data_IF_211761068932
#
_entry.id   IF_211761068932
#
_cell.length_a   1.000
_cell.length_b   1.000
_cell.length_c   1.000
_cell.angle_alpha   90.00
_cell.angle_beta   90.00
_cell.angle_gamma   90.00
#
_symmetry.space_group_name_H-M   'P 1'
#
loop_
_entity.id
_entity.type
_entity.pdbx_description
1 polymer ?
#
# COMPACT_ATOMS: atom_id res chain seq x y z
N UNK A 1 -11.92 -3.66 -4.91
CA UNK A 1 -11.00 -4.01 -5.04
C UNK A 1 -9.82 -4.13 -4.52
N UNK A 2 -9.63 -4.83 -3.32
CA UNK A 2 -8.34 -4.90 -2.41
C UNK A 2 -7.33 -5.07 -2.45
N UNK A 3 -6.63 -5.25 -4.26
CA UNK A 3 -5.50 -5.37 -4.33
C UNK A 3 -4.44 -4.46 -4.62
N UNK A 4 -2.69 -4.77 -4.09
CA UNK A 4 -1.64 -3.29 -4.69
C UNK A 4 -1.50 -3.49 -6.08
N UNK A 5 -1.41 -1.90 -6.57
CA UNK A 5 -1.06 -1.62 -7.62
C UNK A 5 0.52 -1.93 -7.64
N UNK A 6 1.18 -1.46 -9.15
CA UNK A 6 2.73 -1.60 -9.28
C UNK A 6 3.01 -0.35 -9.89
N UNK A 7 3.85 0.40 -9.48
CA UNK A 7 4.34 1.31 -10.07
C UNK A 7 5.56 1.33 -11.35
N UNK A 8 5.23 1.46 -12.33
CA UNK A 8 6.50 1.12 -13.73
C UNK A 8 6.56 0.08 -14.92
N UNK A 9 7.37 -0.13 -15.23
CA UNK A 9 7.65 -1.11 -16.42
C UNK A 9 7.16 -2.42 -15.83
N UNK A 10 6.74 -3.04 -15.14
CA UNK A 10 6.11 -4.06 -14.22
C UNK A 10 4.10 -4.04 -14.77
N UNK A 11 3.78 -3.88 -15.88
CA UNK A 11 2.70 -3.59 -15.92
C UNK A 11 2.11 -5.11 -16.49
N UNK A 12 3.08 -6.22 -16.60
CA UNK A 12 2.88 -7.33 -16.69
C UNK A 12 1.88 -7.97 -15.09
N UNK A 13 2.82 -7.12 -14.49
CA UNK A 13 2.63 -7.86 -12.58
C UNK A 13 1.42 -6.71 -11.94
N UNK A 14 0.69 -6.24 -12.25
CA UNK A 14 -0.59 -5.21 -11.69
C UNK A 14 -1.73 -5.95 -11.75
N UNK A 15 -3.07 -6.12 -10.81
CA UNK A 15 -4.38 -6.26 -10.65
C UNK A 15 -4.45 -7.42 -10.97
N UNK A 16 -3.91 -8.49 -11.30
CA UNK A 16 -4.34 -10.10 -11.82
C UNK A 16 -2.67 -10.69 -11.76
N UNK A 17 -3.06 -12.00 -11.14
CA UNK A 17 -1.97 -13.05 -10.63
C UNK A 17 -1.31 -13.21 -12.17
N UNK A 18 -0.18 -12.90 -11.64
CA UNK A 18 1.31 -13.22 -13.37
C UNK A 18 2.55 -13.37 -12.44
N UNK A 19 2.40 -14.84 -12.99
CA UNK A 19 3.91 -15.97 -12.69
C UNK A 19 4.99 -15.28 -13.19
N UNK A 20 4.88 -14.24 -14.15
CA UNK A 20 6.15 -13.63 -14.95
C UNK A 20 7.07 -12.66 -13.99
N UNK A 21 6.63 -12.24 -12.71
CA UNK A 21 6.93 -11.91 -11.86
C UNK A 21 8.46 -12.29 -11.68
N UNK A 22 9.56 -11.70 -11.19
CA UNK A 22 10.49 -12.12 -10.61
C UNK A 22 10.01 -12.86 -9.21
N UNK A 23 10.97 -13.82 -8.60
CA UNK A 23 10.17 -14.92 -7.72
C UNK A 23 10.27 -13.75 -6.51
N UNK A 24 10.86 -12.69 -5.83
CA UNK A 24 10.66 -11.49 -4.68
C UNK A 24 9.72 -10.81 -5.24
N UNK A 25 9.34 -10.37 -6.06
CA UNK A 25 8.11 -9.33 -6.58
C UNK A 25 6.77 -10.05 -6.49
N UNK A 26 6.92 -11.96 -6.47
CA UNK A 26 5.87 -12.65 -6.65
C UNK A 26 5.67 -13.12 -5.12
N UNK A 27 6.61 -13.14 -4.20
CA UNK A 27 6.89 -13.53 -3.49
C UNK A 27 6.14 -12.08 -2.22
N UNK A 28 6.40 -10.50 -2.59
CA UNK A 28 6.05 -9.62 -1.93
C UNK A 28 4.40 -9.55 -2.28
N UNK A 29 4.46 -10.03 -3.50
CA UNK A 29 2.44 -9.86 -3.73
C UNK A 29 1.59 -10.85 -2.90
N UNK A 30 2.38 -11.79 -2.57
CA UNK A 30 1.85 -13.11 -2.16
C UNK A 30 1.82 -12.80 -0.32
N UNK A 31 2.69 -11.74 -0.16
CA UNK A 31 2.64 -11.40 1.48
C UNK A 31 1.91 -10.50 2.04
N UNK A 32 1.43 -9.43 0.76
CA UNK A 32 0.64 -8.37 0.97
C UNK A 32 -1.04 -9.36 0.69
N UNK A 33 -0.76 -9.99 -0.22
CA UNK A 33 -2.63 -10.67 -0.61
C UNK A 33 -2.68 -11.48 0.61
N UNK A 34 -1.50 -11.94 1.21
CA UNK A 34 -1.75 -13.10 2.50
C UNK A 34 -1.94 -12.44 3.71
N UNK A 35 -1.80 -11.01 3.60
CA UNK A 35 -2.03 -9.97 4.40
C UNK A 35 -3.16 -9.39 4.60
N UNK A 36 -3.87 -9.41 3.09
CA UNK A 36 -5.20 -9.06 3.44
C UNK A 36 -5.99 -10.55 3.49
N UNK A 37 -5.73 -11.82 3.51
CA UNK A 37 -6.43 -12.77 4.15
C UNK A 37 -6.40 -13.37 5.49
N UNK A 38 -5.36 -12.28 5.75
CA UNK A 38 -4.88 -12.62 7.32
C UNK A 38 -5.83 -11.59 8.34
N UNK A 39 -6.68 -10.73 7.35
CA UNK A 39 -7.49 -9.29 8.30
C UNK A 39 -6.53 -8.09 7.76
N UNK A 40 -5.67 -7.77 7.35
CA UNK A 40 -5.23 -6.79 7.31
C UNK A 40 -5.94 -5.54 5.84
N UNK A 41 -6.13 -4.17 6.21
CA UNK A 41 -6.31 -3.37 5.07
C UNK A 41 -4.92 -2.64 4.07
N UNK A 42 -5.28 -2.00 3.61
CA UNK A 42 -4.42 -0.56 3.17
C UNK A 42 -4.27 0.13 4.11
N UNK A 43 -2.75 0.84 4.25
CA UNK A 43 -2.50 1.24 5.77
C UNK A 43 -3.02 2.82 4.73
N UNK A 44 -2.81 3.11 3.67
CA UNK A 44 -3.37 4.32 2.60
C UNK A 44 -3.98 3.71 1.51
N UNK A 45 -5.21 3.92 1.15
CA UNK A 45 -5.79 3.90 -0.01
C UNK A 45 -5.29 4.43 -1.45
N UNK A 46 -5.38 4.43 -2.42
CA UNK A 46 -4.61 4.98 -3.60
C UNK A 46 -5.25 6.40 -3.45
N UNK A 47 -6.15 7.13 -3.21
CA UNK A 47 -6.62 8.71 -2.99
C UNK A 47 -6.07 9.31 -1.83
N UNK A 48 -5.68 8.14 -0.81
CA UNK A 48 -4.92 8.72 0.31
C UNK A 48 -5.90 9.55 1.46
N UNK A 49 -7.23 9.17 0.92
CA UNK A 49 -8.19 9.62 1.83
C UNK A 49 -9.01 8.24 2.94
N UNK A 50 -8.68 7.45 2.46
CA UNK A 50 -9.19 6.22 3.08
C UNK A 50 -7.76 5.21 4.26
N UNK A 51 -7.97 5.37 5.34
CA UNK A 51 -7.10 4.44 5.89
C UNK A 51 -7.60 3.14 6.36
N UNK A 52 -6.25 2.37 6.95
CA UNK A 52 -6.92 1.21 7.54
C UNK A 52 -7.31 1.78 9.32
N UNK A 53 -8.07 0.87 10.40
CA UNK A 53 -8.34 1.10 11.59
C UNK A 53 -7.66 0.52 12.36
N UNK A 54 -6.35 0.42 12.07
CA UNK A 54 -5.06 0.26 12.81
C UNK A 54 -4.33 1.39 13.89
N UNK A 55 -4.21 1.25 14.72
CA UNK A 55 -3.78 2.92 15.73
C UNK A 55 -2.12 3.36 14.75
N UNK A 56 -1.70 2.13 15.15
CA UNK A 56 0.04 2.31 14.95
C UNK A 56 0.44 1.99 13.68
N UNK A 57 -0.52 2.62 12.69
CA UNK A 57 -0.37 2.33 11.24
C UNK A 57 0.07 3.83 10.89
N UNK A 58 0.85 3.87 9.98
CA UNK A 58 1.05 5.16 10.08
C UNK A 58 0.34 5.52 8.44
N UNK A 59 -0.05 6.97 8.42
CA UNK A 59 -1.42 7.44 7.25
C UNK A 59 -0.66 8.48 6.48
N UNK A 60 -1.10 8.48 4.95
CA UNK A 60 -0.37 9.27 4.02
C UNK A 60 -1.86 9.99 3.71
N UNK A 61 -2.48 11.25 4.35
CA UNK A 61 -3.25 12.04 3.92
C UNK A 61 -3.31 12.55 2.45
N UNK A 62 -3.54 12.82 1.24
CA UNK A 62 -3.54 13.17 0.52
C UNK A 62 -3.31 14.68 0.13
N UNK A 63 -3.70 15.20 0.20
CA UNK A 63 -4.34 16.52 0.79
C UNK A 63 -2.92 17.25 1.84
N UNK A 64 -2.21 16.48 2.15
CA UNK A 64 -0.91 17.22 3.14
C UNK A 64 0.15 16.32 2.24
N UNK A 65 0.42 15.09 1.88
CA UNK A 65 1.60 14.62 1.83
C UNK A 65 1.82 14.50 0.54
N UNK A 66 1.22 14.58 -0.13
CA UNK A 66 1.45 14.79 -2.01
C UNK A 66 1.64 16.25 -2.27
N UNK A 67 2.91 16.83 -3.22
CA UNK A 67 2.73 18.08 -3.54
C UNK A 67 1.76 18.99 -4.01
N UNK A 68 1.85 20.21 -3.14
CA UNK A 68 0.69 21.39 -3.68
C UNK A 68 0.06 21.68 -4.72
N UNK A 69 0.82 21.29 -6.11
CA UNK A 69 0.59 21.21 -7.39
C UNK A 69 -0.18 19.84 -8.14
N UNK A 70 -0.34 18.81 -7.12
CA UNK A 70 -1.03 17.53 -7.13
C UNK A 70 -2.42 17.45 -6.58
N UNK A 71 -2.49 18.31 -5.45
CA UNK A 71 -3.44 17.94 -4.28
C UNK A 71 -4.56 18.00 -4.98
N UNK A 72 -4.95 18.94 -5.89
CA UNK A 72 -5.92 18.76 -6.91
C UNK A 72 -6.86 17.55 -7.09
N UNK A 73 -5.57 16.95 -7.43
CA UNK A 73 -5.92 15.42 -7.76
C UNK A 73 -6.27 13.96 -7.07
N UNK A 74 -6.03 14.33 -5.51
CA UNK A 74 -6.27 14.09 -4.68
C UNK A 74 -7.69 13.08 -4.79
N UNK A 75 -8.68 13.87 -5.04
CA UNK A 75 -10.07 13.03 -4.97
C UNK A 75 -10.26 12.39 -6.62
N UNK A 76 -9.35 12.34 -7.41
CA UNK A 76 -9.72 11.58 -8.95
C UNK A 76 -8.86 10.77 -9.10
N UNK A 77 -9.92 10.12 -9.21
CA UNK A 77 -9.74 8.47 -9.99
C UNK A 77 -9.92 8.53 -11.67
N UNK A 78 -8.87 9.01 -12.07
CA UNK A 78 -8.15 8.83 -13.44
C UNK A 78 -7.44 8.06 -13.75
N UNK A 79 -7.51 6.56 -14.69
CA UNK A 79 -6.51 5.62 -14.81
C UNK A 79 -5.71 5.93 -15.70
N UNK A 80 -5.49 7.18 -16.11
CA UNK A 80 -5.03 7.45 -17.17
C UNK A 80 -3.79 8.10 -16.58
N UNK A 81 -3.87 9.04 -15.43
CA UNK A 81 -2.87 9.85 -14.71
C UNK A 81 -2.20 9.12 -13.35
N UNK A 82 -1.05 8.97 -13.50
CA UNK A 82 0.10 8.25 -11.86
C UNK A 82 -0.64 9.36 -11.28
N UNK A 83 -0.59 7.75 -10.46
CA UNK A 83 -0.88 7.98 -9.13
C UNK A 83 -0.45 8.59 -7.77
N UNK A 84 -1.42 9.51 -7.64
CA UNK A 84 -0.89 11.12 -6.44
C UNK A 84 0.02 10.73 -5.57
N UNK A 85 -0.36 9.65 -4.82
CA UNK A 85 -0.04 9.20 -3.64
C UNK A 85 1.12 8.01 -3.67
N UNK A 86 2.36 8.45 -3.81
CA UNK A 86 3.08 7.29 -4.06
C UNK A 86 4.26 6.69 -2.26
N UNK A 87 4.74 5.53 -2.15
CA UNK A 87 5.80 5.45 -1.50
C UNK A 87 6.50 6.11 -1.08
N UNK A 88 6.84 6.85 -1.70
CA UNK A 88 8.18 8.03 -1.76
C UNK A 88 6.82 9.43 -0.95
N UNK A 89 5.76 9.30 -1.36
CA UNK A 89 5.17 10.64 -0.72
C UNK A 89 5.00 10.18 1.02
N UNK A 90 4.70 8.95 1.28
CA UNK A 90 4.60 8.25 1.92
C UNK A 90 5.35 7.68 3.13
N UNK A 91 7.18 8.28 3.01
CA UNK A 91 8.32 7.93 3.72
C UNK A 91 8.90 9.03 4.14
N UNK A 92 8.52 10.68 3.61
CA UNK A 92 9.06 11.82 3.73
C UNK A 92 9.12 12.60 4.68
N UNK A 93 8.21 11.88 6.06
CA UNK A 93 8.12 12.16 7.48
C UNK A 93 7.30 11.77 8.37
N UNK A 94 7.38 12.27 10.01
CA UNK A 94 6.30 11.14 10.63
C UNK A 94 4.68 11.56 10.66
N UNK A 95 4.44 12.91 9.76
CA UNK A 95 3.53 13.04 9.09
C UNK A 95 2.64 12.28 7.62
N UNK A 96 3.65 11.60 7.42
CA UNK A 96 3.37 11.36 5.51
C UNK A 96 4.05 9.93 5.68
N UNK A 97 3.21 9.06 6.22
CA UNK A 97 4.04 7.65 6.45
C UNK A 97 3.41 6.11 6.20
N UNK A 98 3.80 5.32 6.19
CA UNK A 98 3.29 3.84 5.86
C UNK A 98 3.36 3.56 4.65
N UNK A 99 4.49 4.54 2.99
CA UNK A 99 4.89 4.03 2.32
C UNK A 99 5.75 2.44 2.40
N UNK A 100 6.39 2.15 2.97
CA UNK A 100 7.44 0.98 3.22
C UNK A 100 6.55 0.21 3.85
N UNK A 101 5.40 0.17 4.16
CA UNK A 101 4.59 -0.94 5.05
C UNK A 101 4.44 -2.59 4.14
N UNK A 102 4.13 -3.59 4.25
CA UNK A 102 3.72 -3.86 3.11
C UNK A 102 2.22 -3.71 2.71
N UNK A 103 1.20 -3.02 3.57
CA UNK A 103 -0.29 -3.38 3.14
C UNK A 103 -0.43 -2.21 2.71
N UNK A 104 1.07 -0.91 2.04
CA UNK A 104 0.66 -0.12 1.30
C UNK A 104 0.11 -0.54 0.13
N UNK A 105 -1.05 0.74 -1.03
CA UNK A 105 -1.76 0.27 -1.76
C UNK A 105 -0.63 -0.04 -2.73
N UNK A 106 0.19 0.66 -2.85
CA UNK A 106 1.16 0.52 -4.08
C UNK A 106 2.52 -0.03 -3.67
N UNK A 107 2.51 -1.05 -4.94
CA UNK A 107 4.05 -1.41 -4.66
C UNK A 107 5.22 -0.97 -5.79
N UNK A 108 5.91 0.16 -4.80
CA UNK A 108 6.81 0.48 -5.44
C UNK A 108 8.82 0.84 -4.65
N UNK A 109 9.68 1.26 -5.08
CA UNK A 109 10.86 1.35 -4.28
C UNK A 109 10.53 1.79 -2.89
N UNK A 110 10.04 2.54 -1.96
CA UNK A 110 9.86 2.51 -0.87
C UNK A 110 8.96 1.66 0.23
N UNK A 111 8.79 0.04 -0.58
CA UNK A 111 7.83 -0.93 -0.35
C UNK A 111 8.93 -2.13 0.49
N UNK A 112 9.08 -2.15 1.52
CA UNK A 112 10.01 -2.63 2.66
C UNK A 112 9.15 -4.12 2.99
N UNK A 113 8.21 -3.91 3.16
CA UNK A 113 7.91 -5.29 3.37
C UNK A 113 7.31 -5.22 5.12
N UNK A 114 7.76 -3.67 5.52
CA UNK A 114 7.12 -3.45 6.86
C UNK A 114 5.87 -3.60 7.57
N UNK A 115 5.88 -4.32 8.75
CA UNK A 115 4.43 -4.71 9.49
C UNK A 115 4.72 -3.96 10.75
N UNK A 116 3.39 -3.17 11.14
CA UNK A 116 3.25 -2.50 12.47
C UNK A 116 3.34 -3.89 13.75
N UNK A 117 3.47 -3.26 14.75
CA UNK A 117 3.17 -4.35 15.94
C UNK A 117 1.47 -4.44 15.98
N UNK A 118 0.95 -4.23 15.58
CA UNK A 118 -0.67 -4.26 15.61
C UNK A 118 -1.20 -5.03 15.08
N UNK A 119 -0.48 -4.94 13.76
CA UNK A 119 -0.68 -5.69 12.42
C UNK A 119 -0.58 -6.87 12.57
N UNK A 120 0.87 -7.02 12.94
CA UNK A 120 1.24 -8.07 13.32
C UNK A 120 0.28 -9.18 14.70
N UNK A 121 -0.11 -7.99 15.75
CA UNK A 121 -1.92 -8.89 16.41
C UNK A 121 -2.74 -9.50 15.73
N UNK A 122 -2.95 -8.42 15.14
CA UNK A 122 -4.26 -8.93 14.00
C UNK A 122 -4.18 -10.35 13.24
N UNK A 123 -2.29 -10.77 12.83
CA UNK A 123 -2.46 -11.38 11.98
C UNK A 123 -2.17 -12.69 12.97
N UNK A 124 -2.17 -12.41 13.95
CA UNK A 124 -2.08 -13.71 14.91
C UNK A 124 -3.12 -14.14 15.28
N UNK A 125 -3.98 -13.03 15.50
CA UNK A 125 -5.30 -13.41 16.39
C UNK A 125 -6.15 -14.04 15.01
N UNK A 126 -5.58 -14.12 13.89
CA UNK A 126 -6.24 -15.30 12.77
C UNK A 126 -6.81 -16.58 13.30
N UNK A 127 -8.22 -16.99 12.84
CA UNK A 127 -8.32 -18.56 12.75
C UNK A 127 -7.32 -19.77 12.54
N UNK A 128 -6.73 -18.91 11.39
CA UNK A 128 -5.89 -19.96 10.75
C UNK A 128 -4.53 -20.47 11.30
N UNK A 129 -4.15 -19.12 12.64
CA UNK A 129 -2.82 -19.24 12.92
C UNK A 129 -3.21 -20.02 14.34
N UNK A 130 -3.99 -20.52 14.84
CA UNK A 130 -4.55 -21.09 16.21
C UNK A 130 -3.69 -22.97 16.16
#
# INVERSE_FOLDING_TARGET
MNGADLAGSASACAGAFNLSCGADLTAYIAAHEGGHWMGLYHTTEQLGDNFDPIADTPKCPCDTCVPANLRSQCSSFDPNVPPVVSGANCTKSTSCGGGENLMFWLLDDASTGALSCEQGAVMRTNPVVQ
#
